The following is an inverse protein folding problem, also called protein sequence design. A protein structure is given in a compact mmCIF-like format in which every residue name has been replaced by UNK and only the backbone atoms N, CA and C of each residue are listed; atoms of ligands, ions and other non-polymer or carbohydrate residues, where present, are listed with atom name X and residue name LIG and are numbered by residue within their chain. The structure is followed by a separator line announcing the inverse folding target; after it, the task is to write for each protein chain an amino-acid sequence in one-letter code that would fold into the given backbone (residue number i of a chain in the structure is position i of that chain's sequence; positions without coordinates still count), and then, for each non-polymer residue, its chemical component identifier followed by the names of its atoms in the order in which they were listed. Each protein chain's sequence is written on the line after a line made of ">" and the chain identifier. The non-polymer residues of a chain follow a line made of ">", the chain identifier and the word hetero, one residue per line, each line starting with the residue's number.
data_IF_757748441961
#
_entry.id   IF_757748441961
#
_cell.length_a   1.000
_cell.length_b   1.000
_cell.length_c   1.000
_cell.angle_alpha   90.00
_cell.angle_beta   90.00
_cell.angle_gamma   90.00
#
_symmetry.space_group_name_H-M   'P 1'
#
loop_
_entity.id
_entity.type
_entity.pdbx_description
1 polymer ?
#
# COMPACT_ATOMS: atom_id res chain seq x y z
N UNK A 1 -10.13 13.66 -21.98
CA UNK A 1 -10.14 13.89 -20.32
C UNK A 1 -11.78 12.95 -19.74
N UNK A 2 -11.44 12.20 -19.07
CA UNK A 2 -12.58 11.82 -18.72
C UNK A 2 -12.82 12.95 -17.86
N UNK A 3 -14.42 13.20 -17.38
CA UNK A 3 -14.21 14.58 -16.46
C UNK A 3 -14.86 14.00 -15.45
N UNK A 4 -14.12 14.48 -14.16
CA UNK A 4 -14.50 14.00 -12.88
C UNK A 4 -15.68 14.32 -12.25
N UNK A 5 -16.27 13.03 -11.86
CA UNK A 5 -17.77 13.03 -11.29
C UNK A 5 -17.82 12.85 -9.57
N UNK A 6 -18.71 13.09 -8.99
CA UNK A 6 -18.98 13.66 -8.06
C UNK A 6 -19.47 11.92 -6.98
N UNK A 7 -18.77 11.59 -6.11
CA UNK A 7 -18.69 10.29 -5.60
C UNK A 7 -19.14 10.52 -3.81
N UNK A 8 -19.75 9.43 -3.63
CA UNK A 8 -20.29 9.47 -1.63
C UNK A 8 -19.90 7.97 -1.79
N UNK A 9 -19.01 7.36 -0.81
CA UNK A 9 -18.91 6.07 -0.12
C UNK A 9 -18.69 6.07 0.94
N UNK A 10 -19.44 5.39 1.70
CA UNK A 10 -19.33 5.06 2.92
C UNK A 10 -18.19 4.07 3.76
N UNK A 11 -18.32 3.57 5.19
CA UNK A 11 -16.88 2.54 5.46
C UNK A 11 -17.18 0.97 4.71
N UNK A 12 -17.14 0.69 4.16
CA UNK A 12 -16.88 -0.62 3.31
C UNK A 12 -17.25 -0.37 1.71
N UNK A 13 -17.75 0.90 1.17
CA UNK A 13 -18.51 0.68 -0.02
C UNK A 13 -16.85 1.20 -0.57
N UNK A 14 -16.97 0.73 -1.70
CA UNK A 14 -15.80 0.44 -3.03
C UNK A 14 -15.56 -1.03 -3.49
N UNK A 15 -14.95 -0.83 -4.31
CA UNK A 15 -14.18 -1.99 -5.41
C UNK A 15 -13.25 -2.73 -3.65
N UNK A 16 -13.58 -3.71 -2.84
CA UNK A 16 -12.76 -4.64 -2.09
C UNK A 16 -11.55 -5.76 -2.44
N UNK A 17 -10.21 -5.44 -2.53
CA UNK A 17 -9.16 -6.16 -3.02
C UNK A 17 -8.21 -6.74 -2.37
N UNK A 18 -8.12 -8.44 -2.06
CA UNK A 18 -6.77 -8.62 -1.61
C UNK A 18 -5.33 -8.36 -1.62
N UNK A 19 -4.88 -7.14 -0.98
CA UNK A 19 -3.29 -6.93 -1.09
C UNK A 19 -2.07 -7.60 -0.59
N UNK A 20 -1.57 -7.95 -1.19
CA UNK A 20 -0.35 -8.91 -1.01
C UNK A 20 0.24 -8.90 0.35
N UNK A 21 0.02 -10.14 1.10
CA UNK A 21 0.44 -10.60 2.56
C UNK A 21 -0.40 -10.36 3.42
N UNK A 22 -2.19 -9.80 3.10
CA UNK A 22 -3.52 -10.42 3.85
C UNK A 22 -4.05 -8.91 4.21
N UNK A 23 -3.51 -7.64 3.57
CA UNK A 23 -3.91 -6.76 3.59
C UNK A 23 -5.20 -6.28 3.02
N UNK A 24 -6.50 -5.63 3.36
CA UNK A 24 -7.66 -4.86 2.35
C UNK A 24 -7.79 -3.86 1.74
N UNK A 25 -7.48 -3.97 0.94
CA UNK A 25 -7.63 -2.44 0.11
C UNK A 25 -9.14 -2.38 -0.34
N UNK A 26 -9.51 -1.11 -0.40
CA UNK A 26 -11.17 -0.47 -0.67
C UNK A 26 -10.73 0.50 -1.35
N UNK A 27 -10.68 0.38 -2.86
CA UNK A 27 -11.38 1.73 -4.01
C UNK A 27 -12.03 2.81 -3.16
N UNK A 28 -11.59 4.00 -3.15
CA UNK A 28 -12.62 5.19 -2.03
C UNK A 28 -12.97 6.13 -3.37
N UNK A 29 -11.84 6.21 -4.17
CA UNK A 29 -11.69 7.08 -5.54
C UNK A 29 -11.20 6.97 -6.79
N UNK A 30 -11.80 6.34 -7.78
CA UNK A 30 -10.44 5.62 -8.97
C UNK A 30 -10.53 6.97 -9.52
N UNK A 31 -8.94 6.11 -10.86
CA UNK A 31 -9.19 7.61 -11.52
C UNK A 31 -9.45 8.30 -12.28
N UNK A 32 -10.87 7.54 -12.85
CA UNK A 32 -11.77 7.87 -14.23
C UNK A 32 -12.77 8.91 -13.39
N UNK A 33 -13.39 8.58 -11.69
CA UNK A 33 -13.93 9.32 -10.85
C UNK A 33 -13.28 10.62 -10.82
N UNK A 34 -11.83 10.80 -10.80
CA UNK A 34 -11.38 12.00 -10.10
C UNK A 34 -10.79 12.70 -11.41
N UNK A 35 -10.51 12.21 -12.66
CA UNK A 35 -10.60 12.32 -13.82
C UNK A 35 -8.82 12.69 -13.85
N UNK A 36 -8.78 11.26 -13.52
CA UNK A 36 -7.01 11.50 -13.33
C UNK A 36 -6.40 12.07 -12.34
N UNK A 37 -6.78 13.07 -11.37
CA UNK A 37 -6.06 14.11 -10.80
C UNK A 37 -5.47 13.08 -9.28
N UNK A 38 -6.30 12.02 -9.08
CA UNK A 38 -5.86 10.96 -7.68
C UNK A 38 -6.56 10.02 -7.60
N UNK A 39 -5.92 8.74 -6.92
CA UNK A 39 -6.65 7.93 -6.48
C UNK A 39 -6.53 7.26 -5.37
N UNK A 40 -7.78 7.30 -4.59
CA UNK A 40 -7.76 7.05 -2.95
C UNK A 40 -8.17 5.91 -2.61
N UNK A 41 -7.29 5.03 -2.14
CA UNK A 41 -8.26 3.62 -1.05
C UNK A 41 -7.56 3.76 0.29
N UNK A 42 -8.87 3.15 1.36
CA UNK A 42 -8.35 2.57 2.22
C UNK A 42 -7.63 1.25 2.74
N UNK A 43 -6.35 1.31 3.28
CA UNK A 43 -5.88 0.01 3.54
C UNK A 43 -6.05 -0.59 4.56
N UNK A 44 -6.30 -1.71 5.14
CA UNK A 44 -6.45 -2.75 6.44
C UNK A 44 -5.62 -3.54 6.22
N UNK A 45 -4.81 -3.27 7.31
CA UNK A 45 -3.45 -4.22 7.37
C UNK A 45 -3.46 -5.02 8.80
N UNK A 46 -2.55 -6.29 8.57
CA UNK A 46 -2.54 -6.87 9.88
C UNK A 46 -1.00 -7.00 10.49
N UNK A 47 -0.74 -6.95 11.69
CA UNK A 47 0.65 -7.16 12.26
C UNK A 47 1.55 -7.73 11.38
N UNK A 48 2.83 -7.11 11.39
CA UNK A 48 3.98 -7.60 10.47
C UNK A 48 3.72 -8.00 8.98
N UNK A 49 2.50 -7.38 8.64
CA UNK A 49 2.47 -7.42 6.69
C UNK A 49 3.81 -5.92 6.99
N UNK A 50 4.36 -6.05 5.74
CA UNK A 50 5.39 -5.16 5.12
C UNK A 50 5.28 -4.55 4.01
N UNK A 51 5.79 -3.36 3.20
CA UNK A 51 6.28 -3.55 1.83
C UNK A 51 7.99 -4.03 1.42
N UNK A 52 7.93 -4.46 -0.07
CA UNK A 52 9.63 -4.35 -0.02
C UNK A 52 10.02 -2.86 -0.27
N UNK A 53 11.42 -2.55 -0.20
CA UNK A 53 11.91 -1.35 -0.70
C UNK A 53 11.42 -1.07 -2.28
N UNK A 54 10.80 -0.16 -2.20
CA UNK A 54 10.45 0.25 -3.30
C UNK A 54 10.66 2.08 -3.83
N UNK A 55 10.01 2.19 -4.90
CA UNK A 55 9.74 3.59 -5.28
C UNK A 55 8.75 3.82 -6.45
N UNK A 56 7.78 4.90 -6.49
CA UNK A 56 7.09 5.73 -7.70
C UNK A 56 7.65 6.08 -8.46
N UNK A 57 8.12 5.95 -9.66
CA UNK A 57 8.39 7.11 -10.75
C UNK A 57 7.97 8.39 -11.11
N UNK A 58 6.54 7.91 -11.13
CA UNK A 58 5.90 9.09 -11.50
C UNK A 58 4.51 9.70 -10.59
N UNK A 59 4.50 9.00 -9.25
CA UNK A 59 3.25 9.76 -8.19
C UNK A 59 3.83 9.52 -6.84
N UNK A 60 3.32 10.57 -6.32
CA UNK A 60 3.46 10.47 -5.05
C UNK A 60 2.39 9.78 -3.88
N UNK A 61 2.88 9.35 -3.28
CA UNK A 61 2.34 8.57 -1.84
C UNK A 61 2.19 9.23 -1.11
N UNK A 62 0.95 9.26 -0.22
CA UNK A 62 0.32 9.57 0.69
C UNK A 62 -0.33 8.78 1.65
N UNK A 63 -0.12 8.57 2.98
CA UNK A 63 -0.58 7.48 3.81
C UNK A 63 -0.84 8.20 5.28
N UNK A 64 -2.23 8.43 5.27
CA UNK A 64 -2.59 9.17 6.81
C UNK A 64 -3.17 7.64 7.48
N UNK A 65 -2.77 7.55 8.65
CA UNK A 65 -2.85 7.20 9.65
C UNK A 65 -4.15 7.04 10.28
N UNK A 66 -5.47 6.26 10.22
CA UNK A 66 -6.70 6.29 10.65
C UNK A 66 -6.53 5.56 11.84
N UNK A 67 -6.08 4.71 11.81
CA UNK A 67 -5.87 3.23 13.19
C UNK A 67 -4.65 2.67 13.30
N UNK A 68 -4.23 2.77 14.11
CA UNK A 68 -2.99 1.84 14.83
C UNK A 68 -1.88 2.52 14.21
N UNK A 69 -0.41 1.57 13.94
CA UNK A 69 0.27 2.24 14.21
C UNK A 69 1.71 1.32 12.56
N UNK A 70 2.61 2.24 12.13
CA UNK A 70 3.51 1.67 11.01
C UNK A 70 4.72 2.33 11.43
N UNK A 71 5.60 1.33 10.97
CA UNK A 71 7.47 1.86 10.96
C UNK A 71 7.59 1.91 9.41
N UNK A 72 7.74 3.10 8.99
CA UNK A 72 8.18 3.75 7.71
C UNK A 72 9.57 3.71 7.49
N UNK A 73 9.96 3.50 6.52
CA UNK A 73 11.57 3.56 6.21
C UNK A 73 11.97 4.15 4.94
N UNK A 74 12.15 5.27 5.39
CA UNK A 74 12.72 6.75 4.32
C UNK A 74 13.99 6.92 4.68
N UNK A 75 15.01 7.26 3.37
CA UNK A 75 16.55 8.16 3.42
C UNK A 75 17.26 7.43 4.22
N UNK A 76 17.11 6.24 4.01
CA UNK A 76 17.86 5.29 5.56
C UNK A 76 17.69 5.20 7.03
N UNK A 77 16.66 5.77 6.92
CA UNK A 77 16.45 6.17 8.26
C UNK A 77 14.71 5.02 8.16
N UNK A 78 14.37 4.85 9.51
CA UNK A 78 13.02 4.06 10.56
C UNK A 78 12.78 5.31 11.31
N UNK A 79 11.11 5.75 10.84
CA UNK A 79 10.00 6.54 11.32
C UNK A 79 8.79 5.65 11.70
N UNK A 80 8.89 5.49 13.46
CA UNK A 80 7.19 4.97 14.14
C UNK A 80 6.17 6.20 13.69
N UNK A 81 4.99 5.61 12.77
CA UNK A 81 4.22 7.02 13.39
C UNK A 81 2.83 6.04 13.22
N UNK A 82 1.86 6.79 14.27
CA UNK A 82 1.06 6.35 15.20
C UNK A 82 -0.29 7.08 14.19
N UNK A 83 -1.44 6.78 14.90
CA UNK A 83 -2.95 7.19 14.75
C UNK A 83 -2.82 8.73 14.67
N UNK A 84 -3.34 9.13 13.72
CA UNK A 84 -3.28 10.65 13.59
C UNK A 84 -1.91 11.49 12.27
N UNK A 85 -0.97 10.58 12.42
CA UNK A 85 0.06 10.85 12.06
C UNK A 85 0.23 10.39 10.29
N UNK A 86 0.80 11.46 9.45
CA UNK A 86 0.99 10.98 7.96
C UNK A 86 2.44 10.76 7.55
N UNK A 87 2.51 9.96 6.84
CA UNK A 87 4.18 9.95 5.83
C UNK A 87 3.23 10.12 3.98
N UNK A 88 4.59 11.35 3.39
CA UNK A 88 4.25 11.51 2.18
C UNK A 88 5.62 11.25 1.75
N UNK A 89 5.84 10.03 0.61
CA UNK A 89 6.55 9.49 -0.15
C UNK A 89 6.87 10.16 -1.79
N UNK A 90 7.50 11.30 -1.81
CA UNK A 90 7.48 11.95 -3.51
C UNK A 90 8.19 11.17 -3.86
N UNK A 91 7.33 11.37 -6.11
CA UNK A 91 7.97 10.10 -6.49
C UNK A 91 9.41 10.04 -6.62
N UNK A 92 10.19 8.82 -6.98
CA UNK A 92 11.06 9.00 -7.18
C UNK A 92 12.07 8.22 -5.49
N UNK A 93 11.26 8.61 -4.45
CA UNK A 93 11.87 8.25 -3.61
C UNK A 93 11.66 6.86 -2.95
N UNK A 94 12.97 6.31 -2.42
CA UNK A 94 12.39 5.14 -1.90
C UNK A 94 12.40 4.51 -0.18
N UNK A 95 10.66 4.26 -0.34
CA UNK A 95 10.31 3.89 1.01
C UNK A 95 10.11 1.99 0.95
N UNK A 96 9.53 2.33 2.03
CA UNK A 96 8.65 0.94 2.64
C UNK A 96 7.81 1.08 4.00
N UNK A 97 6.80 0.51 4.06
CA UNK A 97 6.43 0.24 5.42
C UNK A 97 6.59 -1.26 6.38
N UNK A 98 6.28 -1.36 7.65
CA UNK A 98 5.95 -2.19 8.34
C UNK A 98 4.77 -2.23 9.39
N UNK A 99 3.57 -2.56 9.49
CA UNK A 99 2.60 -2.40 10.54
C UNK A 99 3.35 -3.17 11.51
N UNK A 100 3.64 -2.47 12.90
CA UNK A 100 3.55 -2.74 13.98
C UNK A 100 2.53 -2.92 15.09
N UNK A 101 1.72 -2.56 15.07
CA UNK A 101 0.33 -2.75 15.79
C UNK A 101 -0.64 -3.58 15.33
N UNK A 102 -1.41 -4.24 16.04
CA UNK A 102 -1.75 -5.95 16.15
C UNK A 102 -2.79 -5.51 14.57
N UNK A 103 -3.38 -4.20 14.13
CA UNK A 103 -4.30 -3.85 13.22
C UNK A 103 -3.90 -2.58 12.92
N UNK A 104 -3.81 -2.33 11.27
CA UNK A 104 -3.61 -0.57 11.07
C UNK A 104 -4.84 -0.22 9.98
N UNK A 105 -4.89 1.14 10.07
CA UNK A 105 -5.97 1.79 8.92
C UNK A 105 -5.60 2.50 8.32
N UNK A 106 -5.51 2.83 6.86
CA UNK A 106 -4.34 4.01 6.11
C UNK A 106 -5.17 4.67 5.25
N UNK A 107 -5.42 5.88 5.30
CA UNK A 107 -6.29 6.48 4.54
C UNK A 107 -5.31 6.74 2.91
N UNK A 108 -4.81 5.89 1.85
CA UNK A 108 -3.94 6.38 1.16
C UNK A 108 -4.45 7.08 0.24
N UNK A 109 -3.18 7.64 -0.60
CA UNK A 109 -3.67 8.66 -1.77
C UNK A 109 -2.50 8.45 -3.01
N UNK A 110 -2.40 8.13 -4.35
CA UNK A 110 -1.91 8.16 -5.24
C UNK A 110 -1.93 9.42 -6.07
N UNK A 111 -0.81 10.16 -5.97
CA UNK A 111 -1.35 11.64 -7.06
C UNK A 111 0.16 12.15 -7.94
N UNK A 112 -0.05 11.93 -9.17
CA UNK A 112 -1.57 12.10 -10.03
C UNK A 112 -1.96 10.50 -9.97
N UNK A 113 -3.32 10.48 -9.84
CA UNK A 113 -4.36 9.13 -10.05
C UNK A 113 -3.90 9.11 -11.25
N UNK A 114 -2.96 8.90 -12.47
CA UNK A 114 -2.93 8.40 -13.91
C UNK A 114 -3.16 6.90 -13.88
N UNK A 115 -3.85 6.12 -14.49
CA UNK A 115 -4.43 4.85 -14.63
C UNK A 115 -3.92 3.90 -14.10
N UNK A 116 -2.53 3.45 -14.01
CA UNK A 116 -1.22 2.60 -14.16
C UNK A 116 -1.31 2.11 -12.33
N UNK A 117 -1.45 2.82 -11.28
CA UNK A 117 -1.59 2.71 -9.55
C UNK A 117 -2.86 1.67 -9.58
N UNK A 118 -4.24 2.19 -10.21
CA UNK A 118 -5.39 0.71 -10.36
C UNK A 118 -4.87 -0.30 -11.00
N UNK A 119 -4.24 -0.26 -11.97
CA UNK A 119 -4.26 -1.29 -13.38
C UNK A 119 -2.93 -1.96 -12.06
N UNK A 120 -1.60 -1.61 -11.46
CA UNK A 120 -0.90 -2.78 -10.44
C UNK A 120 -2.15 -3.19 -9.61
N UNK A 121 -2.94 -2.39 -8.72
CA UNK A 121 -3.41 -3.03 -7.78
C UNK A 121 -4.38 -4.19 -8.03
N UNK A 122 -5.38 -3.91 -9.27
CA UNK A 122 -6.14 -4.76 -9.90
C UNK A 122 -5.38 -5.92 -10.65
N UNK A 123 -4.43 -5.73 -11.29
CA UNK A 123 -3.31 -7.37 -11.47
C UNK A 123 -2.91 -8.02 -10.61
N UNK A 124 -2.35 -7.16 -9.52
CA UNK A 124 -1.86 -7.63 -8.42
C UNK A 124 -2.81 -8.48 -7.55
N UNK A 125 -3.62 -7.94 -6.46
CA UNK A 125 -4.19 -7.92 -6.03
C UNK A 125 -5.89 -8.80 -6.81
N UNK A 126 -6.55 -9.63 -5.54
CA UNK A 126 -7.59 -10.45 -5.92
C UNK A 126 -8.83 -10.43 -5.42
N UNK A 127 -10.17 -9.86 -6.42
CA UNK A 127 -11.50 -9.14 -5.56
C UNK A 127 -11.81 -9.92 -4.56
N UNK A 128 -12.16 -9.15 -3.28
CA UNK A 128 -12.76 -9.50 -2.11
C UNK A 128 -14.12 -9.64 -1.92
N UNK A 129 -14.59 -10.90 -1.72
CA UNK A 129 -15.89 -11.33 -1.53
C UNK A 129 -16.30 -10.00 -0.10
N UNK A 130 -18.25 -10.12 -0.06
CA UNK A 130 -18.38 -9.16 0.69
C UNK A 130 -18.37 -10.16 2.54
N UNK A 131 -18.45 -8.54 3.17
CA UNK A 131 -17.41 -9.00 4.57
C UNK A 131 -16.14 -9.45 4.57
N UNK A 132 -15.43 -9.70 3.85
CA UNK A 132 -13.40 -9.78 4.07
C UNK A 132 -13.13 -8.73 4.98
N UNK A 133 -12.13 -8.97 5.60
CA UNK A 133 -11.60 -9.14 7.24
C UNK A 133 -10.12 -9.26 6.82
N UNK A 134 -9.13 -8.11 7.49
CA UNK A 134 -7.81 -9.05 6.83
C UNK A 134 -7.27 -9.67 7.87
N UNK A 135 -6.54 -10.63 6.90
CA UNK A 135 -5.67 -11.69 7.56
C UNK A 135 -4.19 -12.13 6.90
N UNK A 136 -3.83 -13.15 7.68
CA UNK A 136 -2.08 -13.62 6.97
C UNK A 136 -1.79 -13.96 6.28
N UNK A 137 -1.77 -13.92 4.71
CA UNK A 137 -1.79 -14.72 3.85
C UNK A 137 -0.59 -14.68 3.12
N UNK A 138 -0.53 -15.41 2.20
CA UNK A 138 0.90 -15.32 1.73
C UNK A 138 1.19 -14.17 0.21
N UNK A 139 2.00 -13.73 0.93
CA UNK A 139 2.73 -12.86 -0.44
C UNK A 139 3.30 -13.40 -1.64
N UNK A 140 2.70 -13.29 -3.24
CA UNK A 140 2.93 -13.51 -4.38
C UNK A 140 4.21 -12.48 -4.45
N UNK A 141 5.35 -13.06 -4.46
CA UNK A 141 6.44 -12.56 -4.45
C UNK A 141 6.59 -12.37 -6.40
N UNK A 142 6.95 -13.64 -7.32
CA UNK A 142 6.62 -13.57 -8.47
C UNK A 142 5.43 -12.72 -8.81
N UNK A 143 4.75 -12.84 -9.15
CA UNK A 143 3.61 -12.15 -9.47
C UNK A 143 3.58 -10.61 -9.20
N UNK A 144 4.39 -10.21 -8.14
CA UNK A 144 4.40 -8.90 -7.67
C UNK A 144 5.65 -8.44 -8.48
N UNK A 145 6.48 -8.71 -8.53
CA UNK A 145 7.96 -8.72 -9.55
C UNK A 145 7.26 -8.44 -11.25
N UNK A 146 6.31 -9.28 -11.53
CA UNK A 146 5.59 -9.40 -13.07
C UNK A 146 5.15 -8.37 -13.48
N UNK A 147 4.49 -8.11 -12.04
CA UNK A 147 2.91 -6.50 -12.51
C UNK A 147 4.09 -5.43 -12.16
N UNK A 148 4.76 -5.27 -11.17
CA UNK A 148 5.66 -4.19 -11.34
C UNK A 148 6.40 -3.70 -12.54
N UNK A 149 6.89 -4.72 -13.14
CA UNK A 149 7.52 -5.04 -14.41
C UNK A 149 6.85 -4.19 -15.88
N UNK A 150 5.63 -4.38 -15.83
CA UNK A 150 4.35 -4.62 -17.02
C UNK A 150 4.27 -3.70 -16.32
N UNK A 151 3.72 -2.73 -15.77
CA UNK A 151 2.59 -1.50 -15.14
C UNK A 151 3.84 0.13 -15.19
N UNK A 152 5.13 -0.61 -15.26
CA UNK A 152 6.44 0.77 -14.58
C UNK A 152 5.59 1.62 -12.97
N UNK A 153 4.99 1.46 -12.61
CA UNK A 153 3.79 2.16 -11.38
C UNK A 153 5.01 1.91 -10.31
N UNK A 154 5.54 0.90 -10.20
CA UNK A 154 6.35 0.83 -9.24
C UNK A 154 7.52 -0.18 -9.79
N UNK A 155 9.10 0.70 -8.93
CA UNK A 155 10.36 0.00 -8.93
C UNK A 155 10.03 -1.04 -7.57
N UNK A 156 10.99 -2.31 -7.32
CA UNK A 156 11.26 -2.67 -6.26
C UNK A 156 12.71 -2.92 -6.74
N UNK A 157 13.01 -1.90 -5.36
CA UNK A 157 14.79 -2.06 -4.73
C UNK A 157 15.40 -2.94 -3.99
N UNK A 158 14.31 -3.87 -3.48
CA UNK A 158 14.75 -5.14 -2.69
C UNK A 158 13.84 -5.29 -1.42
N UNK A 159 14.39 -6.32 -0.50
CA UNK A 159 13.48 -6.97 0.20
C UNK A 159 13.30 -6.09 1.08
N UNK A 160 11.77 -5.88 2.71
CA UNK A 160 11.64 -4.85 3.54
C UNK A 160 12.95 -4.82 4.24
N UNK A 161 13.39 -3.41 4.36
CA UNK A 161 14.50 -2.90 5.10
C UNK A 161 14.80 -3.04 6.58
N UNK A 162 13.59 -3.48 7.39
CA UNK A 162 13.50 -3.23 8.72
C UNK A 162 14.62 -3.51 9.65
N UNK A 163 14.80 -3.55 10.18
CA UNK A 163 16.05 -4.01 11.31
C UNK A 163 15.06 -5.23 12.17
N UNK A 164 14.03 -4.71 12.55
CA UNK A 164 13.34 -6.11 13.58
C UNK A 164 12.69 -6.96 12.99
N UNK A 165 12.59 -7.12 11.80
CA UNK A 165 12.37 -8.41 10.63
C UNK A 165 13.97 -9.44 10.34
N UNK A 166 15.39 -8.31 9.84
CA UNK A 166 16.56 -8.78 9.85
C UNK A 166 16.86 -9.98 11.38
N UNK A 167 16.50 -9.57 12.02
CA UNK A 167 16.74 -10.18 13.71
C UNK A 167 15.69 -11.43 13.56
N UNK A 168 14.84 -11.39 13.34
CA UNK A 168 14.19 -12.64 13.66
C UNK A 168 14.36 -13.96 12.12
N UNK A 169 15.19 -13.39 10.87
CA UNK A 169 15.50 -14.00 9.84
C UNK A 169 16.96 -14.60 10.50
N UNK A 170 17.91 -14.32 11.10
CA UNK A 170 18.61 -15.36 11.99
C UNK A 170 18.63 -16.23 12.46
N UNK A 171 18.87 -17.12 11.94
CA UNK A 171 18.70 -18.26 12.65
C UNK A 171 19.58 -18.34 14.32
N UNK A 172 19.04 -18.51 15.59
CA UNK A 172 19.93 -18.36 16.80
C UNK A 172 20.41 -20.36 16.34
N UNK A 173 22.09 -20.41 16.36
CA UNK A 173 22.67 -21.28 16.34
C UNK A 173 22.90 -21.40 17.81
N UNK A 174 22.07 -22.55 17.99
CA UNK A 174 22.03 -22.98 19.62
C UNK A 174 23.17 -24.17 19.45
#
# INVERSE_FOLDING_TARGET
>A
MASAVSVTRQSGDGEQLWFAGGGLLTMKATSDETGGAYILFEDREVLGKSTPLHLHPDNDEVAYILEGEILVYVHGEEHLIHQGGVFVAPRGVPHAFLVTSETARLLCLTVPGTGWAEVFYRELCEPAGPGAVPGSRHADFPKLMEVAKNTDTIEILGPPPFASLKEKATPTLA
#
